data_IF_400694405217
#
_entry.id   IF_400694405217
#
_cell.length_a   1.000
_cell.length_b   1.000
_cell.length_c   1.000
_cell.angle_alpha   90.00
_cell.angle_beta   90.00
_cell.angle_gamma   90.00
#
_symmetry.space_group_name_H-M   'P 1'
#
loop_
_entity.id
_entity.type
_entity.pdbx_description
1 polymer ?
#
# COMPACT_ATOMS: atom_id res chain seq x y z
N UNK A 1 16.24 -12.63 -1.72
CA UNK A 1 15.94 -11.55 -1.47
C UNK A 1 14.74 -11.89 -0.76
N UNK A 2 14.06 -11.52 0.02
CA UNK A 2 12.74 -11.23 1.07
C UNK A 2 11.89 -10.74 0.66
N UNK A 3 10.62 -10.60 0.97
CA UNK A 3 9.57 -10.34 -0.05
C UNK A 3 9.40 -8.42 1.06
N UNK A 4 10.27 -8.14 2.02
CA UNK A 4 10.29 -7.16 2.51
C UNK A 4 11.48 -6.00 1.40
N UNK A 5 12.76 -6.89 1.14
CA UNK A 5 13.05 -6.41 0.24
C UNK A 5 13.30 -5.98 -1.21
N UNK A 6 12.01 -6.87 -1.25
CA UNK A 6 10.81 -6.64 -2.81
C UNK A 6 9.90 -5.74 -2.87
N UNK A 7 9.43 -5.77 -1.56
CA UNK A 7 8.64 -4.28 -1.21
C UNK A 7 9.21 -3.10 -1.48
N UNK A 8 10.73 -2.66 -0.92
CA UNK A 8 11.04 -1.50 -0.43
C UNK A 8 11.62 -1.06 -1.89
N UNK A 9 12.03 -2.21 -2.53
CA UNK A 9 12.41 -1.91 -4.02
C UNK A 9 11.17 -1.02 -5.30
N UNK A 10 10.03 -1.43 -5.09
CA UNK A 10 9.03 -1.35 -5.78
C UNK A 10 8.49 -0.04 -5.18
N UNK A 11 8.74 0.55 -4.01
CA UNK A 11 8.41 1.35 -3.88
C UNK A 11 9.28 2.15 -3.64
N UNK A 12 10.35 3.15 -4.64
CA UNK A 12 11.39 3.44 -4.15
C UNK A 12 10.84 5.46 -3.94
N UNK A 13 9.60 5.91 -4.70
CA UNK A 13 10.03 7.21 -4.98
C UNK A 13 9.04 7.69 -3.57
N UNK A 14 8.74 8.86 -3.28
CA UNK A 14 7.93 9.35 -2.04
C UNK A 14 6.36 9.19 -2.61
N UNK A 15 6.49 10.43 -3.95
CA UNK A 15 4.82 9.75 -4.43
C UNK A 15 4.10 7.93 -3.82
N UNK A 16 4.96 7.23 -4.99
CA UNK A 16 4.53 5.65 -4.79
C UNK A 16 4.27 4.99 -3.25
N UNK A 17 5.15 5.21 -2.59
CA UNK A 17 5.33 5.22 -1.19
C UNK A 17 3.70 5.75 -0.47
N UNK A 18 3.44 7.50 -0.39
CA UNK A 18 2.66 7.88 -0.27
C UNK A 18 1.63 7.09 -0.70
N UNK A 19 1.05 6.42 -2.15
CA UNK A 19 0.37 5.66 -2.70
C UNK A 19 0.09 4.17 -1.65
N UNK A 20 1.10 3.74 -1.19
CA UNK A 20 0.76 2.53 -0.60
C UNK A 20 0.44 2.62 0.69
N UNK A 21 0.86 4.27 1.61
CA UNK A 21 0.47 4.43 2.72
C UNK A 21 -1.15 4.35 2.85
N UNK A 22 -1.79 5.02 1.68
CA UNK A 22 -3.06 5.68 1.58
C UNK A 22 -3.97 4.06 1.29
N UNK A 23 -3.43 3.32 0.29
CA UNK A 23 -3.86 1.99 0.46
C UNK A 23 -3.98 0.66 1.14
N UNK A 24 -2.90 1.03 2.43
CA UNK A 24 -2.89 0.27 3.25
C UNK A 24 -3.44 0.83 4.67
N UNK A 25 -3.77 2.24 4.23
CA UNK A 25 -4.71 2.98 5.61
C UNK A 25 -6.56 2.37 5.19
N UNK A 26 -6.76 2.41 3.66
CA UNK A 26 -8.50 1.84 3.55
C UNK A 26 -8.27 0.65 3.79
N UNK A 27 -7.32 -0.32 4.16
CA UNK A 27 -7.02 -2.04 4.65
C UNK A 27 -7.21 -1.76 5.56
N UNK A 28 -7.10 -0.87 6.72
CA UNK A 28 -7.20 -1.24 7.98
C UNK A 28 -8.07 -0.28 8.39
N UNK A 29 -8.80 0.10 7.82
CA UNK A 29 -10.17 1.15 7.99
C UNK A 29 -11.24 -0.22 7.72
N UNK A 30 -12.33 -0.36 9.17
CA UNK A 30 -13.26 -1.33 9.05
C UNK A 30 -14.01 -1.27 8.32
N UNK A 31 -14.91 -0.37 8.18
CA UNK A 31 -15.72 -0.17 7.31
C UNK A 31 -15.65 -0.38 5.69
N UNK A 32 -14.00 0.05 5.30
CA UNK A 32 -13.71 0.13 4.11
C UNK A 32 -13.55 -0.93 4.09
N UNK A 33 -12.32 -2.01 4.53
CA UNK A 33 -12.46 -3.78 5.03
C UNK A 33 -13.34 -4.42 4.82
N UNK A 34 -14.51 -3.97 5.29
CA UNK A 34 -15.81 -4.89 5.05
C UNK A 34 -16.13 -4.97 3.85
N UNK A 35 -16.28 -3.91 2.84
CA UNK A 35 -16.62 -3.93 1.67
C UNK A 35 -15.94 -5.07 0.77
N UNK A 36 -14.27 -4.48 0.83
CA UNK A 36 -13.06 -5.18 0.08
C UNK A 36 -12.81 -6.61 0.60
N UNK A 37 -13.19 -7.07 1.55
CA UNK A 37 -12.64 -8.52 2.30
C UNK A 37 -14.05 -9.06 2.94
N UNK A 38 -14.80 -9.50 2.06
CA UNK A 38 -15.97 -10.30 2.84
C UNK A 38 -16.14 -11.29 3.72
N UNK A 39 -16.96 -11.55 4.57
CA UNK A 39 -17.21 -12.36 5.70
C UNK A 39 -16.81 -13.94 4.95
N UNK A 40 -15.77 -14.71 5.52
CA UNK A 40 -15.68 -16.20 4.88
C UNK A 40 -14.71 -16.16 3.51
N UNK A 41 -14.16 -14.93 3.28
CA UNK A 41 -13.21 -15.24 1.76
C UNK A 41 -11.89 -14.69 2.61
N UNK A 42 -10.95 -15.37 2.08
CA UNK A 42 -9.27 -15.33 2.76
C UNK A 42 -8.80 -14.21 1.35
N UNK A 43 -8.47 -13.18 2.35
CA UNK A 43 -7.62 -12.25 1.37
C UNK A 43 -8.63 -11.14 0.78
N UNK A 44 -8.34 -10.23 0.20
CA UNK A 44 -8.45 -9.30 -0.78
C UNK A 44 -9.33 -9.16 -1.69
N UNK A 45 -10.81 -8.83 -1.86
CA UNK A 45 -11.52 -9.09 -2.88
C UNK A 45 -10.86 -7.79 -3.88
N UNK A 46 -10.52 -8.37 -5.35
CA UNK A 46 -9.62 -7.23 -5.91
C UNK A 46 -11.14 -6.48 -6.80
N UNK A 47 -11.57 -6.99 -7.08
CA UNK A 47 -13.02 -6.23 -8.03
C UNK A 47 -13.52 -5.32 -6.47
N UNK A 48 -14.00 -5.49 -5.83
CA UNK A 48 -14.58 -5.04 -4.85
C UNK A 48 -13.39 -3.82 -4.20
N UNK A 49 -12.15 -4.62 -4.56
CA UNK A 49 -10.98 -3.00 -3.77
C UNK A 49 -11.39 -2.41 -5.29
N UNK A 50 -11.05 -2.42 -6.56
CA UNK A 50 -11.39 -1.85 -7.50
C UNK A 50 -12.54 -0.80 -7.50
N UNK A 51 -14.01 -1.10 -7.72
CA UNK A 51 -14.89 -0.54 -7.64
C UNK A 51 -14.94 0.81 -6.19
N UNK A 52 -14.49 0.44 -5.14
CA UNK A 52 -13.89 1.03 -4.13
C UNK A 52 -13.13 2.09 -4.49
N UNK A 53 -11.90 1.69 -4.91
CA UNK A 53 -11.25 2.74 -5.40
C UNK A 53 -11.48 3.64 -6.43
N UNK A 54 -12.14 3.39 -7.56
CA UNK A 54 -12.72 4.41 -8.77
C UNK A 54 -14.04 4.79 -7.98
N UNK A 55 -14.31 4.89 -6.92
CA UNK A 55 -15.54 5.98 -6.42
C UNK A 55 -14.53 7.46 -5.26
N UNK A 56 -13.45 6.26 -4.73
CA UNK A 56 -12.88 7.69 -3.89
C UNK A 56 -11.55 8.56 -4.40
N UNK A 57 -10.57 7.22 -4.93
CA UNK A 57 -9.14 6.97 -5.02
C UNK A 57 -8.56 6.70 -6.36
N UNK A 58 -9.33 7.40 -7.61
CA UNK A 58 -8.75 6.75 -9.10
C UNK A 58 -7.07 6.60 -9.32
N UNK A 59 -6.83 7.49 -8.42
CA UNK A 59 -4.90 7.41 -8.62
C UNK A 59 -4.25 6.20 -8.13
N UNK A 60 -5.34 5.32 -7.52
CA UNK A 60 -4.56 3.90 -6.38
C UNK A 60 -4.72 2.87 -7.56
N UNK A 61 -6.10 2.81 -8.31
CA UNK A 61 -6.08 2.03 -9.07
C UNK A 61 -4.75 1.03 -10.18
N UNK A 62 -4.23 2.04 -10.40
CA UNK A 62 -3.17 1.79 -11.37
C UNK A 62 -1.76 0.91 -10.70
N UNK A 63 -1.67 0.97 -9.08
CA UNK A 63 -1.15 0.68 -8.04
C UNK A 63 -1.55 -1.14 -8.01
N UNK A 64 -2.65 -1.29 -7.50
CA UNK A 64 -3.42 -2.03 -7.84
C UNK A 64 -3.42 -2.91 -8.97
N UNK A 65 -3.42 -2.65 -9.85
CA UNK A 65 -2.89 -3.01 -11.43
C UNK A 65 -1.62 -3.48 -11.21
N UNK A 66 -0.60 -3.22 -10.86
CA UNK A 66 0.87 -3.26 -11.04
C UNK A 66 1.19 -4.40 -9.65
N UNK A 67 0.52 -4.04 -8.86
CA UNK A 67 0.63 -5.64 -8.14
C UNK A 67 -0.13 -6.53 -8.19
N UNK A 68 -1.43 -6.85 -8.88
CA UNK A 68 -1.93 -7.61 -8.69
C UNK A 68 -1.21 -8.48 -10.67
N UNK A 69 -0.86 -7.49 -11.50
CA UNK A 69 0.08 -8.44 -12.75
C UNK A 69 1.26 -8.45 -12.11
N UNK A 70 1.58 -7.95 -10.96
CA UNK A 70 3.48 -8.76 -10.44
C UNK A 70 3.04 -10.53 -10.07
N UNK A 71 4.17 -11.36 -10.47
CA UNK A 71 4.39 -12.16 -9.99
C UNK A 71 5.07 -12.64 -8.87
N UNK A 72 5.79 -11.48 -8.31
CA UNK A 72 6.44 -11.37 -6.79
C UNK A 72 5.61 -10.17 -5.65
N UNK A 73 4.91 -9.83 -5.94
CA UNK A 73 3.78 -8.99 -5.26
C UNK A 73 2.51 -8.90 -5.14
N UNK A 74 2.32 -10.51 -3.90
CA UNK A 74 1.02 -10.70 -3.44
C UNK A 74 0.56 -9.28 -2.54
N UNK A 75 -0.59 -8.91 -3.40
CA UNK A 75 -1.64 -7.61 -3.14
C UNK A 75 -1.95 -7.93 -1.25
N UNK A 76 -2.12 -9.35 -0.75
CA UNK A 76 -2.64 -9.51 0.49
C UNK A 76 -1.30 -9.31 1.53
N UNK A 77 -0.08 -9.82 1.21
CA UNK A 77 0.96 -9.72 1.58
C UNK A 77 1.85 -7.78 1.56
N UNK A 78 1.68 -7.40 0.56
CA UNK A 78 1.42 -5.71 0.14
C UNK A 78 0.64 -5.30 1.60
N UNK A 79 -0.65 -5.55 1.40
CA UNK A 79 -1.61 -4.82 2.94
C UNK A 79 -1.12 -5.51 4.52
N UNK A 80 -0.28 -6.61 4.43
CA UNK A 80 -0.21 -6.98 5.94
C UNK A 80 1.14 -7.21 6.28
N UNK A 81 2.26 -7.27 5.57
CA UNK A 81 3.53 -7.14 5.83
C UNK A 81 3.70 -5.62 6.37
N UNK A 82 4.71 -5.18 7.88
CA UNK A 82 5.12 -4.16 8.02
C UNK A 82 5.60 -3.26 7.81
N UNK A 83 5.93 -1.98 6.90
CA UNK A 83 6.61 -1.56 6.45
C UNK A 83 7.60 -0.93 7.78
N UNK A 84 8.62 -1.25 7.68
CA UNK A 84 9.90 -0.88 7.96
C UNK A 84 10.45 0.65 6.75
N UNK A 85 9.73 1.48 7.45
CA UNK A 85 10.42 3.16 6.85
C UNK A 85 11.63 3.17 7.63
N UNK A 86 12.90 2.81 6.98
CA UNK A 86 14.15 2.99 7.26
C UNK A 86 14.14 5.00 7.64
N UNK A 87 13.91 5.16 9.04
CA UNK A 87 14.77 6.71 8.83
C UNK A 87 15.59 6.91 8.86
N UNK A 88 16.17 6.59 7.45
CA UNK A 88 17.58 7.34 6.95
C UNK A 88 17.52 8.49 7.07
N UNK A 89 17.98 9.11 7.91
CA UNK A 89 18.28 10.55 8.00
C UNK A 89 18.98 10.84 7.34
N UNK A 90 19.26 10.84 5.96
CA UNK A 90 20.23 11.11 4.97
C UNK A 90 20.44 13.11 5.27
N UNK A 91 19.89 13.55 6.27
CA UNK A 91 19.88 15.16 6.34
C UNK A 91 19.42 15.11 7.54
N UNK A 92 20.02 15.88 8.84
CA UNK A 92 19.30 16.65 9.90
C UNK A 92 18.63 17.61 9.51
N UNK A 93 17.40 17.42 10.43
CA UNK A 93 16.32 18.71 10.25
C UNK A 93 17.26 19.93 10.98
N UNK A 94 17.89 20.82 10.57
CA UNK A 94 18.47 22.24 10.88
C UNK A 94 17.40 22.69 10.76
N UNK A 95 17.47 23.08 12.28
CA UNK A 95 16.32 24.34 13.06
C UNK A 95 17.08 25.19 12.91
N UNK A 96 16.43 26.04 11.82
CA UNK A 96 17.00 27.12 11.49
C UNK A 96 16.36 28.60 12.89
N UNK A 97 17.53 28.67 13.56
CA UNK A 97 16.73 29.40 14.97
C UNK A 97 16.56 30.89 14.22
N UNK A 98 15.31 31.84 15.09
CA UNK A 98 15.65 33.02 14.24
C UNK A 98 16.79 34.02 14.67
#
# INVERSE_FOLDING_TARGET
MTFAEQLNAFFTTPAIRTKLVTLRTIWRDRYARRAIAPKGHEGVDVEALYEHLKAGHPGLSALVESLVSSTTMHLDAVLMVPLRIPLTRSQPITVVAP
#
